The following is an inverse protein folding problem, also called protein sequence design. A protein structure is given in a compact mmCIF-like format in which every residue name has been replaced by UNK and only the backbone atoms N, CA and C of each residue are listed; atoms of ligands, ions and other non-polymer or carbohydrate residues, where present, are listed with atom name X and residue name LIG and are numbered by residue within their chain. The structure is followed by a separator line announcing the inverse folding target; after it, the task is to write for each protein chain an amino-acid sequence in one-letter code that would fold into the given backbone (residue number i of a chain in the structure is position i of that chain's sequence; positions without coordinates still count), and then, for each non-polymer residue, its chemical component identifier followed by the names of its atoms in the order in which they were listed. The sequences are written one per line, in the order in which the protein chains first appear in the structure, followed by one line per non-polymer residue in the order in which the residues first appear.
data_IF_637703370012
#
_entry.id   IF_637703370012
#
_cell.length_a   1.000
_cell.length_b   1.000
_cell.length_c   1.000
_cell.angle_alpha   90.00
_cell.angle_beta   90.00
_cell.angle_gamma   90.00
#
_symmetry.space_group_name_H-M   'P 1'
#
loop_
_entity.id
_entity.type
_entity.pdbx_description
1 polymer ?
#
# COMPACT_ATOMS: atom_id res chain seq x y z
N UNK A 1 19.78 0.84 3.47
CA UNK A 1 18.33 0.30 3.83
C UNK A 1 17.83 -0.21 3.31
N UNK A 2 16.72 -1.73 3.45
CA UNK A 2 16.06 -2.45 2.78
C UNK A 2 15.09 -1.68 2.27
N UNK A 3 14.44 -2.20 1.37
CA UNK A 3 13.24 -1.59 0.66
C UNK A 3 11.98 -2.56 0.52
N UNK A 4 10.84 -1.84 0.86
CA UNK A 4 9.39 -3.28 0.60
C UNK A 4 7.89 -2.64 0.29
N UNK A 5 7.99 -3.39 -0.31
CA UNK A 5 6.35 -2.56 -0.78
C UNK A 5 5.51 -3.19 -0.15
N UNK A 6 4.21 -2.22 0.43
CA UNK A 6 2.42 -3.47 0.50
C UNK A 6 1.60 -2.69 -0.51
N UNK A 7 1.05 -4.33 -1.21
CA UNK A 7 0.14 -3.97 -1.86
C UNK A 7 -1.40 -4.32 -1.46
N UNK A 8 -2.03 -2.95 -0.92
CA UNK A 8 -3.21 -3.34 -0.21
C UNK A 8 -3.98 -2.28 -0.70
N UNK A 9 -5.27 -2.32 -0.06
CA UNK A 9 -6.12 -0.63 0.10
C UNK A 9 -5.69 -0.08 0.76
N UNK A 10 -6.36 1.15 0.71
CA UNK A 10 -6.15 2.24 1.83
C UNK A 10 -7.14 2.40 2.92
N UNK A 11 -6.61 3.30 4.28
CA UNK A 11 -7.73 3.42 5.22
C UNK A 11 -7.98 4.85 5.66
N UNK A 12 -8.65 5.16 5.55
CA UNK A 12 -9.17 6.67 5.58
C UNK A 12 -8.65 7.26 6.64
N UNK A 13 -8.57 6.19 7.47
CA UNK A 13 -8.74 6.53 8.82
C UNK A 13 -7.32 6.38 9.52
N UNK A 14 -6.15 5.55 8.96
CA UNK A 14 -4.99 5.41 8.96
C UNK A 14 -4.76 3.77 10.04
N UNK A 15 -6.14 3.38 10.40
CA UNK A 15 -5.87 2.40 11.15
C UNK A 15 -5.16 0.27 10.65
N UNK A 16 -5.21 0.75 9.50
CA UNK A 16 -5.36 -0.38 8.62
C UNK A 16 -4.96 -0.25 7.44
N UNK A 17 -5.00 -1.02 6.46
CA UNK A 17 -4.46 -1.31 5.19
C UNK A 17 -2.77 -0.49 4.63
N UNK A 18 -2.73 0.07 3.86
CA UNK A 18 -1.27 1.12 3.41
C UNK A 18 -0.84 1.72 4.47
N UNK A 19 -1.86 2.45 4.81
CA UNK A 19 -1.34 3.16 5.95
C UNK A 19 -0.60 2.42 7.62
N UNK A 20 -1.51 1.38 7.74
CA UNK A 20 -0.67 0.56 8.77
C UNK A 20 0.75 0.25 8.46
N UNK A 21 0.38 -0.30 7.15
CA UNK A 21 1.73 -1.01 6.62
C UNK A 21 3.01 -0.15 6.55
N UNK A 22 2.68 0.73 5.86
CA UNK A 22 3.96 1.75 6.06
C UNK A 22 4.34 2.89 7.13
N UNK A 23 3.33 2.59 8.05
CA UNK A 23 3.88 2.99 9.88
C UNK A 23 4.84 1.88 10.79
N UNK A 24 4.41 0.62 10.32
CA UNK A 24 4.89 -0.30 10.89
C UNK A 24 6.55 -0.43 10.08
N UNK A 25 6.46 -0.79 8.47
CA UNK A 25 7.87 -0.43 7.71
C UNK A 25 8.70 0.61 7.83
N UNK A 26 8.20 1.62 8.63
CA UNK A 26 8.95 2.90 8.62
C UNK A 26 9.77 2.86 10.46
N UNK A 27 8.40 1.83 11.37
CA UNK A 27 9.18 1.88 13.06
C UNK A 27 10.02 0.83 12.43
N UNK A 28 10.25 -0.01 11.84
CA UNK A 28 11.17 -0.91 11.87
C UNK A 28 12.46 -0.69 10.48
N UNK A 29 12.89 0.54 10.47
CA UNK A 29 14.36 1.15 9.69
C UNK A 29 14.20 0.97 8.24
N UNK A 30 13.05 0.30 7.66
CA UNK A 30 12.46 -0.12 6.37
C UNK A 30 11.55 1.00 5.09
N UNK A 31 12.66 1.12 3.98
CA UNK A 31 11.62 2.12 3.15
C UNK A 31 10.97 1.76 2.66
N UNK A 32 10.17 2.73 2.66
CA UNK A 32 8.35 1.22 2.71
C UNK A 32 8.08 2.25 1.18
N UNK A 33 7.50 1.29 0.52
CA UNK A 33 6.48 1.89 -0.66
C UNK A 33 5.26 1.19 -0.95
N UNK A 34 4.18 1.91 -1.69
CA UNK A 34 3.08 1.17 -1.40
C UNK A 34 2.63 0.93 -3.37
N UNK A 35 2.00 0.27 -3.34
CA UNK A 35 0.96 -0.38 -4.24
C UNK A 35 -0.25 -0.30 -4.16
N UNK A 36 -1.47 0.67 -4.71
CA UNK A 36 -2.93 0.49 -3.62
C UNK A 36 -4.14 0.01 -5.06
N UNK A 37 -4.60 -1.21 -4.04
CA UNK A 37 -5.60 -1.83 -4.79
C UNK A 37 -6.75 -0.75 -4.59
N UNK A 38 -6.89 -0.34 -3.79
CA UNK A 38 -8.73 0.12 -3.16
C UNK A 38 -8.57 1.26 -2.62
N UNK A 39 -9.12 2.11 -2.81
CA UNK A 39 -9.09 3.57 -2.04
C UNK A 39 -10.55 3.58 -1.42
N UNK A 40 -10.39 3.37 0.06
CA UNK A 40 -12.09 3.64 0.88
C UNK A 40 -11.96 4.16 1.56
N UNK A 41 -13.42 4.88 1.58
CA UNK A 41 -13.84 6.17 2.86
C UNK A 41 -14.19 4.83 3.85
N UNK A 42 -13.30 5.11 4.97
CA UNK A 42 -13.25 4.37 5.79
C UNK A 42 -12.97 5.10 7.50
N UNK A 43 -13.76 4.57 8.74
CA UNK A 43 -13.34 5.20 9.80
C UNK A 43 -13.88 3.83 10.80
N UNK A 44 -13.53 4.11 11.98
CA UNK A 44 -13.30 2.80 13.29
C UNK A 44 -14.57 2.01 13.38
N UNK A 45 -15.62 2.87 12.77
CA UNK A 45 -16.91 1.67 12.89
C UNK A 45 -17.18 1.22 11.15
N UNK A 46 -16.43 1.75 10.33
CA UNK A 46 -16.81 0.79 9.40
C UNK A 46 -16.47 1.38 7.84
N UNK A 47 -16.62 0.72 6.88
CA UNK A 47 -16.23 1.09 5.22
C UNK A 47 -17.26 1.42 4.51
N UNK A 48 -17.55 2.70 4.83
CA UNK A 48 -18.74 3.67 3.72
C UNK A 48 -18.41 3.63 2.17
N UNK A 49 -17.29 3.37 1.63
CA UNK A 49 -17.40 3.55 0.36
C UNK A 49 -16.22 2.70 -0.13
N UNK A 50 -15.20 2.40 -1.48
CA UNK A 50 -15.13 1.72 -2.23
C UNK A 50 -14.63 2.01 -3.05
N UNK A 51 -13.33 2.46 -4.03
CA UNK A 51 -13.22 2.81 -5.43
C UNK A 51 -11.75 1.74 -5.39
N UNK A 52 -11.96 0.60 -6.38
CA UNK A 52 -11.41 -0.01 -7.07
C UNK A 52 -10.59 0.57 -7.95
N UNK A 53 -9.08 0.27 -7.89
CA UNK A 53 -8.30 0.40 -9.09
C UNK A 53 -8.21 -0.79 -9.94
N UNK A 54 -8.24 -0.26 -11.23
CA UNK A 54 -8.21 -1.58 -12.24
C UNK A 54 -6.93 -2.39 -12.45
N UNK A 55 -7.12 -3.20 -12.78
CA UNK A 55 -6.12 -4.47 -12.92
C UNK A 55 -4.96 -3.87 -13.92
N UNK A 56 -4.82 -2.96 -14.71
CA UNK A 56 -3.95 -1.80 -15.65
C UNK A 56 -3.69 -1.12 -14.78
N UNK A 57 -4.06 -0.53 -14.27
CA UNK A 57 -3.71 0.55 -12.91
C UNK A 57 -2.44 0.18 -12.12
N UNK A 58 -2.98 -0.72 -11.21
CA UNK A 58 -2.41 -1.63 -10.60
C UNK A 58 -1.15 -2.18 -10.92
N UNK A 59 -0.92 -2.68 -12.40
CA UNK A 59 0.17 -2.99 -13.02
C UNK A 59 1.30 -1.96 -12.88
N UNK A 60 0.78 -0.78 -13.85
CA UNK A 60 0.95 0.57 -13.89
C UNK A 60 2.19 1.01 -12.55
N UNK A 61 1.11 0.79 -11.30
CA UNK A 61 2.05 1.14 -9.93
C UNK A 61 3.42 0.41 -9.80
N UNK A 62 2.51 -0.63 -9.85
CA UNK A 62 4.23 -1.64 -9.58
C UNK A 62 5.14 -1.43 -10.72
N UNK A 63 5.00 -1.52 -11.85
CA UNK A 63 6.19 -1.32 -13.08
C UNK A 63 6.71 0.10 -12.69
N UNK A 64 6.02 0.75 -12.03
CA UNK A 64 6.84 2.71 -11.97
C UNK A 64 7.75 2.42 -10.96
N UNK A 65 7.53 1.35 -10.19
CA UNK A 65 8.56 0.87 -8.84
C UNK A 65 9.66 0.25 -9.18
N UNK A 66 9.23 -1.30 -10.06
CA UNK A 66 10.00 -2.02 -9.92
C UNK A 66 11.15 -1.28 -11.65
N UNK A 67 11.05 -0.55 -12.64
CA UNK A 67 11.95 0.16 -13.03
C UNK A 67 12.78 0.90 -12.17
N UNK A 68 12.70 1.80 -11.16
CA UNK A 68 13.01 2.68 -10.66
C UNK A 68 13.77 1.94 -9.46
N UNK A 69 13.37 1.22 -8.69
CA UNK A 69 13.43 0.87 -7.33
C UNK A 69 14.12 -0.82 -7.30
N UNK A 70 14.93 -1.08 -6.57
CA UNK A 70 14.67 -2.53 -6.18
C UNK A 70 14.30 -2.87 -4.94
N UNK A 71 13.60 -4.46 -4.90
CA UNK A 71 12.97 -4.73 -4.13
C UNK A 71 13.46 -5.72 -2.53
N UNK A 72 13.37 -5.81 -1.87
CA UNK A 72 13.96 -6.66 -0.95
C UNK A 72 12.71 -7.35 -0.11
N UNK A 73 11.61 -6.85 0.29
CA UNK A 73 10.47 -7.48 0.34
C UNK A 73 9.11 -7.04 0.04
N UNK A 74 8.22 -8.12 -0.42
CA UNK A 74 7.11 -7.28 -0.80
C UNK A 74 5.70 -8.25 0.51
N UNK A 75 4.80 -7.44 0.64
CA UNK A 75 3.36 -7.94 1.79
C UNK A 75 2.73 -7.49 0.48
N UNK A 76 1.89 -8.38 0.52
CA UNK A 76 0.45 -8.63 -0.22
C UNK A 76 -1.09 -8.69 0.76
N UNK A 77 -2.07 -7.99 0.86
CA UNK A 77 -3.02 -8.67 1.91
C UNK A 77 -4.19 -8.18 1.27
#
# INVERSE_FOLDING_TARGET
MKTAITIAGTDSSGGAGIQADIKTMITNGVYAMSAITALTAQNTTGVTSILNATPEFLGQELDSIFTDIYLDCLLYT
#
